data_IF_511165971794
#
_entry.id   IF_511165971794
#
_cell.length_a   1.000
_cell.length_b   1.000
_cell.length_c   1.000
_cell.angle_alpha   90.00
_cell.angle_beta   90.00
_cell.angle_gamma   90.00
#
_symmetry.space_group_name_H-M   'P 1'
#
loop_
_entity.id
_entity.type
_entity.pdbx_description
1 polymer ?
#
# COMPACT_ATOMS: atom_id res chain seq x y z
N UNK A 1 -8.61 18.74 -0.20
CA UNK A 1 -8.46 18.17 1.34
C UNK A 1 -10.29 18.25 1.61
N UNK A 2 -11.21 17.23 1.50
CA UNK A 2 -12.32 17.54 1.59
C UNK A 2 -12.35 16.86 3.29
N UNK A 3 -12.75 17.79 4.51
CA UNK A 3 -12.58 17.37 5.24
C UNK A 3 -13.68 17.17 6.54
N UNK A 4 -13.38 15.99 7.16
CA UNK A 4 -14.89 15.64 8.42
C UNK A 4 -14.57 15.45 9.30
N UNK A 5 -15.20 15.62 10.40
CA UNK A 5 -14.78 15.87 11.64
C UNK A 5 -15.79 15.11 12.67
N UNK A 6 -15.21 14.02 12.93
CA UNK A 6 -16.35 13.46 13.77
C UNK A 6 -16.67 13.98 15.25
N UNK A 7 -17.83 13.55 15.93
CA UNK A 7 -19.30 12.65 15.13
C UNK A 7 -19.93 13.54 13.92
N UNK A 8 -19.83 15.15 14.06
CA UNK A 8 -20.52 15.79 13.38
C UNK A 8 -20.37 15.69 11.71
N UNK A 9 -19.29 15.13 10.61
CA UNK A 9 -19.48 15.34 9.82
C UNK A 9 -18.47 13.73 9.83
N UNK A 10 -18.98 13.02 8.96
CA UNK A 10 -18.69 11.42 9.04
C UNK A 10 -18.63 10.84 7.54
N UNK A 11 -18.00 9.55 7.31
CA UNK A 11 -17.94 9.27 6.21
C UNK A 11 -17.93 7.60 6.48
N UNK A 12 -18.46 6.41 5.86
CA UNK A 12 -17.94 5.50 6.00
C UNK A 12 -17.79 4.03 4.74
N UNK A 13 -18.08 4.94 3.44
CA UNK A 13 -17.71 3.90 2.52
C UNK A 13 -16.64 3.36 2.33
N UNK A 14 -15.52 3.99 2.91
CA UNK A 14 -14.30 3.10 2.36
C UNK A 14 -14.15 2.15 3.66
N UNK A 15 -14.99 2.17 4.88
CA UNK A 15 -14.53 1.05 5.67
C UNK A 15 -15.49 -0.01 4.91
N UNK A 16 -16.64 0.08 4.47
CA UNK A 16 -17.67 -0.92 3.62
C UNK A 16 -16.68 -1.73 2.84
N UNK A 17 -16.16 -0.89 1.66
CA UNK A 17 -15.59 -1.36 0.73
C UNK A 17 -14.04 -1.94 0.84
N UNK A 18 -13.20 -1.46 1.83
CA UNK A 18 -11.98 -2.68 1.94
C UNK A 18 -11.65 -3.11 3.13
N UNK A 19 -12.90 -3.20 4.30
CA UNK A 19 -12.50 -4.93 5.04
C UNK A 19 -13.84 -5.77 5.17
N UNK A 20 -13.29 -7.17 5.20
CA UNK A 20 -14.60 -8.29 4.80
C UNK A 20 -15.64 -8.11 5.72
N UNK A 21 -15.12 -7.97 7.00
CA UNK A 21 -15.78 -8.25 8.22
C UNK A 21 -17.07 -7.02 8.27
N UNK A 22 -18.11 -6.69 8.13
CA UNK A 22 -19.23 -6.00 8.59
C UNK A 22 -18.92 -4.97 7.41
N UNK A 23 -18.44 -5.39 6.48
CA UNK A 23 -17.85 -4.44 5.48
C UNK A 23 -18.40 -5.72 4.09
N UNK A 24 -17.96 -4.88 3.04
CA UNK A 24 -17.93 -5.51 1.35
C UNK A 24 -17.03 -6.10 1.18
N UNK A 25 -15.65 -5.55 1.30
CA UNK A 25 -14.51 -6.26 0.74
C UNK A 25 -14.26 -6.17 -0.90
N UNK A 26 -14.79 -4.88 -0.95
CA UNK A 26 -14.95 -4.93 -2.68
C UNK A 26 -13.39 -4.36 -3.27
N UNK A 27 -12.39 -3.95 -2.32
CA UNK A 27 -11.51 -3.16 -2.93
C UNK A 27 -10.53 -4.12 -2.79
N UNK A 28 -10.31 -5.07 -3.71
CA UNK A 28 -9.29 -5.51 -3.52
C UNK A 28 -8.07 -5.53 -4.41
N UNK A 29 -6.82 -5.78 -3.59
CA UNK A 29 -5.72 -4.75 -4.12
C UNK A 29 -5.15 -6.12 -5.22
N UNK A 30 -4.19 -5.73 -5.80
CA UNK A 30 -3.74 -6.81 -7.31
C UNK A 30 -2.09 -7.68 -6.75
N UNK A 31 -2.24 -8.74 -6.96
CA UNK A 31 -0.88 -9.26 -6.81
C UNK A 31 -0.05 -8.00 -7.60
N UNK A 32 -0.68 -7.76 -8.67
CA UNK A 32 0.56 -6.69 -9.66
C UNK A 32 1.16 -5.50 -8.41
N UNK A 33 0.35 -5.34 -7.50
CA UNK A 33 0.08 -3.95 -6.99
C UNK A 33 0.77 -4.71 -5.84
N UNK A 34 0.55 -5.80 -5.11
CA UNK A 34 1.86 -6.18 -3.96
C UNK A 34 3.32 -5.88 -4.27
N UNK A 35 3.80 -6.75 -5.72
CA UNK A 35 4.95 -7.12 -6.24
C UNK A 35 5.14 -5.54 -6.82
N UNK A 36 4.64 -4.46 -7.03
CA UNK A 36 5.24 -3.23 -7.23
C UNK A 36 5.95 -2.56 -5.77
N UNK A 37 5.62 -2.93 -4.84
CA UNK A 37 6.54 -2.82 -3.57
C UNK A 37 7.82 -3.32 -3.44
N UNK A 38 8.53 -2.71 -3.17
CA UNK A 38 10.17 -3.23 -3.45
C UNK A 38 10.60 -4.06 -2.10
N UNK A 39 11.76 -4.42 -2.18
CA UNK A 39 12.25 -4.96 -1.19
C UNK A 39 12.94 -3.76 0.05
N UNK A 40 12.95 -4.31 1.08
CA UNK A 40 13.84 -3.22 2.20
C UNK A 40 15.41 -2.54 1.80
N UNK A 41 15.46 -2.66 0.82
CA UNK A 41 16.61 -2.57 0.24
C UNK A 41 16.32 -1.71 -1.12
N UNK A 42 15.49 -1.61 -1.62
CA UNK A 42 14.97 -0.69 -2.73
C UNK A 42 15.26 -1.55 -3.73
N UNK A 43 15.37 -2.65 -3.94
CA UNK A 43 15.02 -3.99 -5.36
C UNK A 43 13.63 -3.70 -5.90
N UNK A 44 13.09 -3.80 -6.80
CA UNK A 44 12.16 -4.72 -7.87
C UNK A 44 12.40 -6.24 -6.83
N UNK A 45 10.79 -6.29 -6.77
CA UNK A 45 11.01 -7.93 -6.08
C UNK A 45 11.67 -8.67 -7.23
N UNK A 46 11.30 -8.48 -8.67
CA UNK A 46 11.87 -9.72 -9.64
C UNK A 46 13.18 -10.15 -9.82
N UNK A 47 13.81 -8.78 -9.07
CA UNK A 47 15.76 -8.09 -9.21
C UNK A 47 16.05 -8.38 -7.44
N UNK A 48 15.01 -8.71 -6.58
CA UNK A 48 15.56 -8.50 -5.05
C UNK A 48 16.38 -9.80 -4.74
N UNK A 49 17.28 -9.86 -3.98
CA UNK A 49 18.22 -11.24 -3.58
C UNK A 49 18.05 -11.10 -1.90
N UNK A 50 17.03 -10.43 -1.46
CA UNK A 50 16.78 -11.17 0.25
C UNK A 50 14.91 -11.42 0.08
N UNK A 51 14.15 -11.04 -0.82
CA UNK A 51 13.05 -11.87 -1.00
C UNK A 51 12.83 -13.41 -0.91
N UNK A 52 11.89 -13.59 -0.08
CA UNK A 52 11.48 -14.97 0.06
C UNK A 52 10.08 -15.26 -0.15
N UNK A 53 9.54 -16.10 -1.42
CA UNK A 53 8.39 -16.26 -1.59
C UNK A 53 7.63 -17.13 -0.67
N UNK A 54 8.23 -17.72 0.49
CA UNK A 54 7.92 -18.17 1.29
C UNK A 54 6.77 -17.76 2.40
N UNK A 55 8.27 -16.27 2.64
CA UNK A 55 7.74 -15.37 3.45
C UNK A 55 7.52 -13.86 2.78
N UNK A 56 6.48 -13.98 1.82
CA UNK A 56 6.36 -12.86 0.94
C UNK A 56 6.50 -11.37 1.49
N UNK A 57 6.33 -10.77 2.44
CA UNK A 57 5.94 -10.04 3.16
C UNK A 57 6.64 -9.55 4.41
N UNK A 58 7.93 -10.16 4.28
CA UNK A 58 9.41 -9.88 5.16
C UNK A 58 9.97 -9.06 4.11
N UNK A 59 10.94 -8.19 4.74
CA UNK A 59 12.08 -7.66 3.43
C UNK A 59 10.99 -6.87 2.90
N UNK A 60 10.31 -6.19 3.44
CA UNK A 60 9.71 -5.30 2.12
C UNK A 60 9.67 -3.98 2.28
N UNK A 61 9.19 -3.01 1.46
CA UNK A 61 8.92 -2.00 1.62
C UNK A 61 7.85 -1.66 2.76
N UNK A 62 8.30 -0.88 3.66
CA UNK A 62 7.33 -0.59 5.04
C UNK A 62 5.73 0.05 4.46
N UNK A 63 5.86 0.57 3.75
CA UNK A 63 4.35 1.18 2.73
C UNK A 63 3.51 -0.21 2.68
N UNK A 64 3.93 -1.60 2.48
CA UNK A 64 3.21 -2.28 1.87
C UNK A 64 1.89 -2.51 3.09
N UNK A 65 3.12 -3.00 4.60
CA UNK A 65 1.90 -3.14 5.69
C UNK A 65 0.86 -2.19 6.45
N UNK A 66 1.27 -1.04 5.94
CA UNK A 66 0.17 0.15 6.02
C UNK A 66 -0.96 0.31 4.63
N UNK A 67 -0.71 -0.36 3.74
CA UNK A 67 -1.69 -0.30 2.77
C UNK A 67 -2.80 -1.13 2.46
N UNK A 68 -2.02 -2.47 2.47
CA UNK A 68 -2.11 -3.59 2.60
C UNK A 68 -2.87 -4.74 3.43
N UNK A 69 -3.65 -5.37 3.90
CA UNK A 69 -3.77 -6.38 4.77
C UNK A 69 -4.23 -7.53 3.89
N UNK A 70 -2.91 -8.67 4.65
CA UNK A 70 -2.60 -9.83 3.95
C UNK A 70 -2.49 -10.93 4.43
N UNK A 71 -2.72 -12.47 4.84
CA UNK A 71 -2.70 -13.25 5.46
C UNK A 71 -2.11 -13.45 6.44
N UNK A 72 -2.56 -13.54 7.81
CA UNK A 72 -2.05 -13.76 9.26
C UNK A 72 -2.36 -12.37 9.90
N UNK A 73 -2.55 -11.13 9.31
CA UNK A 73 -2.63 -10.38 9.62
C UNK A 73 -3.72 -9.65 10.63
N UNK A 74 -4.03 -8.92 11.55
CA UNK A 74 -5.26 -8.99 12.93
C UNK A 74 -5.44 -7.08 12.51
N UNK A 75 -6.99 -6.77 12.46
CA UNK A 75 -7.41 -5.86 12.42
C UNK A 75 -8.52 -5.98 12.88
N UNK A 76 -9.30 -4.60 13.69
CA UNK A 76 -10.44 -5.04 14.26
C UNK A 76 -11.00 -5.80 15.01
N UNK A 77 -9.79 -7.06 15.68
CA UNK A 77 -9.89 -7.98 16.29
C UNK A 77 -10.38 -9.18 15.39
N UNK A 78 -10.22 -9.11 14.19
CA UNK A 78 -10.54 -9.99 13.12
C UNK A 78 -8.86 -10.29 12.22
N UNK A 79 -8.42 -11.60 12.65
CA UNK A 79 -7.63 -12.40 11.66
C UNK A 79 -8.05 -13.04 10.41
N UNK A 80 -7.05 -12.05 9.58
CA UNK A 80 -7.03 -12.35 7.77
C UNK A 80 -6.57 -13.56 7.90
N UNK A 81 -7.42 -14.52 6.85
CA UNK A 81 -7.19 -15.85 7.01
C UNK A 81 -7.89 -16.05 4.97
N UNK A 82 -6.61 -16.32 4.13
CA UNK A 82 -7.14 -16.28 2.77
C UNK A 82 -6.94 -17.37 2.27
N UNK A 83 -6.64 -18.51 2.78
CA UNK A 83 -6.22 -20.05 2.73
C UNK A 83 -7.66 -20.25 1.60
N UNK A 84 -7.61 -20.91 0.72
CA UNK A 84 -8.81 -21.18 -0.13
C UNK A 84 -9.97 -22.18 0.58
N UNK A 85 -9.46 -22.97 1.21
CA UNK A 85 -9.57 -23.94 2.11
C UNK A 85 -9.95 -23.92 3.96
N UNK A 86 -9.69 -22.53 3.86
CA UNK A 86 -9.44 -21.95 5.52
C UNK A 86 -11.29 -21.80 5.88
N UNK A 87 -11.44 -23.35 6.77
CA UNK A 87 -12.70 -23.63 6.76
C UNK A 87 -13.33 -22.99 8.01
N UNK A 88 -12.85 -21.81 8.76
CA UNK A 88 -13.44 -21.10 9.72
C UNK A 88 -12.96 -19.05 9.18
N UNK A 89 -13.72 -18.68 8.61
CA UNK A 89 -13.36 -16.92 8.70
C UNK A 89 -14.23 -16.66 7.62
N UNK A 90 -14.67 -15.36 7.46
CA UNK A 90 -15.30 -14.92 6.72
C UNK A 90 -14.53 -14.09 5.81
N UNK A 91 -13.21 -14.17 5.74
CA UNK A 91 -11.98 -13.40 4.93
C UNK A 91 -11.44 -14.34 4.48
N UNK A 92 -11.50 -15.62 3.86
CA UNK A 92 -10.63 -16.04 2.23
C UNK A 92 -11.38 -16.13 2.00
N UNK A 93 -10.51 -16.88 0.38
CA UNK A 93 -10.91 -15.88 -1.02
C UNK A 93 -11.78 -16.90 -1.33
N UNK A 94 -13.46 -15.98 -1.88
CA UNK A 94 -14.20 -16.54 -2.45
C UNK A 94 -15.07 -17.39 -1.72
N UNK A 95 -15.04 -17.03 -0.06
CA UNK A 95 -15.58 -17.92 0.38
C UNK A 95 -17.20 -17.49 0.55
N UNK A 96 -17.52 -15.65 0.51
CA UNK A 96 -18.45 -15.53 0.49
C UNK A 96 -18.95 -14.00 -0.21
N UNK A 97 -20.06 -13.23 -0.97
CA UNK A 97 -20.10 -12.41 -2.08
C UNK A 97 -18.93 -11.26 -1.31
N UNK A 98 -18.56 -10.97 -0.30
CA UNK A 98 -17.96 -9.55 0.24
C UNK A 98 -16.47 -9.99 0.91
N UNK A 99 -16.04 -11.65 0.11
CA UNK A 99 -14.66 -12.23 0.24
C UNK A 99 -13.85 -11.67 -0.42
N UNK A 100 -12.32 -11.62 -0.09
CA UNK A 100 -11.50 -11.31 -1.70
C UNK A 100 -11.40 -12.12 -2.60
N UNK A 101 -10.93 -11.45 -3.43
CA UNK A 101 -11.05 -12.14 -4.73
C UNK A 101 -9.20 -12.58 -5.34
N UNK A 102 -8.28 -11.77 -4.24
CA UNK A 102 -7.39 -11.82 -5.12
C UNK A 102 -6.42 -12.31 -3.75
N UNK A 103 -7.16 -12.30 -2.36
CA UNK A 103 -6.02 -12.71 -1.03
C UNK A 103 -5.47 -11.60 -0.55
N UNK A 104 -6.17 -10.12 -0.84
CA UNK A 104 -5.35 -9.15 -0.48
C UNK A 104 -6.91 -8.41 -0.11
N UNK A 105 -6.58 -7.04 1.00
CA UNK A 105 -7.89 -6.15 1.19
C UNK A 105 -7.24 -5.05 1.58
N UNK A 106 -7.56 -4.00 0.91
CA UNK A 106 -7.02 -2.29 1.46
C UNK A 106 -7.30 -1.98 2.77
N UNK A 107 -5.84 -1.34 3.14
CA UNK A 107 -6.15 -0.87 4.52
C UNK A 107 -5.52 0.42 4.55
N UNK A 108 -5.14 0.90 3.42
CA UNK A 108 -5.00 2.41 3.40
C UNK A 108 -5.75 3.69 3.95
N UNK A 109 -7.14 3.04 3.84
CA UNK A 109 -8.48 3.94 4.22
C UNK A 109 -8.92 3.51 5.48
N UNK A 110 -9.05 2.57 6.24
CA UNK A 110 -9.35 2.53 6.98
C UNK A 110 -8.09 2.94 8.49
N UNK A 111 -9.14 3.54 9.85
CA UNK A 111 -9.53 3.97 10.99
C UNK A 111 -8.90 3.13 11.41
N UNK A 112 -7.64 2.57 12.18
CA UNK A 112 -7.19 1.14 13.22
C UNK A 112 -7.77 1.79 14.70
N UNK A 113 -8.05 3.64 14.77
CA UNK A 113 -9.27 3.52 16.17
C UNK A 113 -10.58 3.19 16.43
N UNK A 114 -10.90 3.10 14.98
CA UNK A 114 -12.24 3.04 15.33
C UNK A 114 -12.74 1.41 15.45
N UNK A 115 -13.97 1.64 16.24
CA UNK A 115 -14.22 0.29 16.70
C UNK A 115 -15.70 0.05 15.66
N UNK A 116 -15.92 -0.96 14.65
CA UNK A 116 -17.03 -1.05 13.74
C UNK A 116 -18.03 -1.59 14.26
N UNK A 117 -18.26 -1.88 15.65
CA UNK A 117 -19.01 -2.67 16.01
C UNK A 117 -20.03 -1.45 16.73
N UNK A 118 -19.23 -0.37 17.39
CA UNK A 118 -19.96 0.78 17.70
C UNK A 118 -20.43 2.10 16.98
N UNK A 119 -18.93 1.77 16.10
CA UNK A 119 -19.16 3.27 15.35
C UNK A 119 -19.76 3.26 13.85
N UNK A 120 -20.20 2.06 13.42
CA UNK A 120 -20.88 1.33 12.52
C UNK A 120 -19.90 2.01 10.94
N UNK A 121 -19.32 2.36 11.08
CA UNK A 121 -17.99 2.26 10.03
C UNK A 121 -17.85 4.21 9.72
N UNK A 122 -18.38 4.76 10.93
CA UNK A 122 -18.71 6.12 10.53
C UNK A 122 -17.22 6.59 11.27
N UNK A 123 -16.27 7.33 9.86
CA UNK A 123 -14.94 7.94 10.20
C UNK A 123 -14.49 9.42 9.93
N UNK A 124 -14.21 9.62 11.08
CA UNK A 124 -13.68 11.38 10.60
C UNK A 124 -12.70 11.38 10.02
N UNK A 125 -12.37 10.72 9.01
CA UNK A 125 -10.60 11.01 8.53
C UNK A 125 -10.99 11.60 7.16
N UNK A 126 -9.91 12.20 7.06
CA UNK A 126 -10.33 13.45 5.91
C UNK A 126 -10.30 12.99 4.65
N UNK A 127 -10.46 13.07 3.74
CA UNK A 127 -10.29 12.74 2.38
C UNK A 127 -9.50 13.56 1.66
N UNK A 128 -8.41 13.16 1.19
CA UNK A 128 -7.52 13.37 0.41
C UNK A 128 -7.34 13.65 -1.26
N UNK A 129 -7.63 14.56 -1.48
CA UNK A 129 -7.85 14.71 -3.33
C UNK A 129 -6.43 14.48 -3.68
N UNK A 130 -5.67 15.14 -3.60
CA UNK A 130 -3.78 15.56 -3.44
C UNK A 130 -3.29 15.51 -2.31
N UNK A 131 -2.14 14.59 -2.44
CA UNK A 131 -0.82 14.83 -1.42
C UNK A 131 0.51 15.43 -2.02
N UNK A 132 1.10 15.96 -1.34
CA UNK A 132 2.18 16.45 -1.81
C UNK A 132 3.50 15.31 -2.52
N UNK A 133 3.35 14.36 -2.26
CA UNK A 133 3.80 13.15 -2.71
C UNK A 133 3.50 12.75 -3.99
N UNK A 134 2.10 12.99 -4.65
CA UNK A 134 2.05 13.43 -5.65
C UNK A 134 2.69 14.04 -6.69
N UNK A 135 2.81 15.60 -6.40
CA UNK A 135 3.22 16.64 -6.84
C UNK A 135 4.69 16.13 -7.17
N UNK A 136 5.37 15.83 -6.06
CA UNK A 136 6.77 15.49 -6.54
C UNK A 136 7.16 14.51 -6.96
N UNK A 137 6.30 13.50 -7.39
CA UNK A 137 6.54 12.63 -8.09
C UNK A 137 5.69 13.12 -9.47
N UNK A 138 4.51 13.17 -10.01
CA UNK A 138 4.68 14.33 -11.03
C UNK A 138 5.56 14.84 -11.75
N UNK A 139 6.29 15.96 -10.52
CA UNK A 139 7.08 16.51 -11.36
C UNK A 139 8.70 16.17 -11.60
N UNK A 140 9.01 14.76 -11.03
CA UNK A 140 10.03 13.65 -10.84
C UNK A 140 9.84 13.08 -12.47
N UNK A 141 8.10 12.45 -12.73
CA UNK A 141 8.21 12.07 -14.40
C UNK A 141 8.02 13.20 -15.48
N UNK A 142 7.79 14.71 -15.38
CA UNK A 142 8.33 15.41 -15.70
C UNK A 142 9.64 15.44 -16.08
N UNK A 143 9.93 15.70 -15.42
CA UNK A 143 11.76 16.31 -15.51
C UNK A 143 12.64 14.98 -16.17
N UNK A 144 11.94 13.76 -16.41
CA UNK A 144 12.91 12.18 -16.21
C UNK A 144 12.32 12.23 -18.16
N UNK A 145 11.05 12.59 -18.04
CA UNK A 145 11.06 12.62 -19.29
C UNK A 145 11.34 13.55 -20.43
N UNK A 146 11.84 15.02 -20.13
CA UNK A 146 12.28 15.91 -21.20
C UNK A 146 13.85 15.78 -20.42
N UNK A 147 14.55 15.60 -19.67
CA UNK A 147 15.97 15.38 -18.92
C UNK A 147 17.00 14.11 -19.34
N UNK A 148 16.19 13.46 -18.99
CA UNK A 148 16.41 11.66 -18.34
C UNK A 148 16.77 11.60 -16.68
N UNK A 149 17.74 11.23 -16.63
CA UNK A 149 18.39 11.09 -14.71
C UNK A 149 18.51 12.30 -14.56
N UNK A 150 17.75 13.14 -14.11
CA UNK A 150 18.14 14.32 -13.66
C UNK A 150 18.12 14.46 -12.46
N UNK A 151 19.18 15.01 -11.72
CA UNK A 151 19.60 15.56 -9.87
C UNK A 151 17.83 16.06 -9.54
N UNK A 152 17.21 16.77 -10.07
CA UNK A 152 16.33 17.24 -9.68
C UNK A 152 14.64 16.30 -9.53
N UNK A 153 14.82 15.00 -10.81
CA UNK A 153 13.57 14.31 -10.61
C UNK A 153 13.91 13.02 -9.65
N UNK A 154 15.59 13.05 -9.12
CA UNK A 154 16.28 11.92 -8.72
C UNK A 154 15.88 12.58 -6.74
N UNK A 155 15.78 14.03 -6.66
CA UNK A 155 15.48 14.40 -5.03
C UNK A 155 14.16 14.36 -5.37
N UNK A 156 13.41 14.51 -6.14
CA UNK A 156 11.71 14.53 -6.01
C UNK A 156 10.91 13.37 -6.02
N UNK A 157 11.83 11.77 -6.40
CA UNK A 157 11.55 10.92 -6.03
C UNK A 157 11.92 10.32 -4.18
N UNK A 158 13.21 10.73 -4.35
CA UNK A 158 14.34 10.54 -2.91
C UNK A 158 13.53 11.18 -1.73
N UNK A 159 12.95 12.54 -1.85
CA UNK A 159 11.88 12.93 -0.44
C UNK A 159 10.79 11.90 -0.05
N UNK A 160 9.94 11.25 -1.52
CA UNK A 160 9.09 10.51 -0.91
C UNK A 160 9.61 9.27 -0.33
N UNK A 161 10.60 9.32 -0.84
CA UNK A 161 11.50 7.27 -0.25
C UNK A 161 11.85 7.70 1.03
N UNK A 162 12.75 8.81 1.71
CA UNK A 162 13.38 9.20 2.79
C UNK A 162 12.05 9.43 3.50
N UNK A 163 10.78 9.89 3.46
CA UNK A 163 9.75 9.67 4.53
C UNK A 163 9.53 8.49 4.79
N UNK A 164 9.42 7.52 4.27
CA UNK A 164 9.21 6.14 5.16
C UNK A 164 10.44 5.46 5.07
N UNK A 165 11.51 5.82 5.17
CA UNK A 165 12.98 4.96 5.49
C UNK A 165 13.44 4.27 4.43
N UNK A 166 12.89 4.39 3.37
CA UNK A 166 13.43 3.83 2.14
C UNK A 166 14.82 4.24 1.73
N UNK A 167 15.57 3.35 0.99
CA UNK A 167 16.72 3.81 0.26
C UNK A 167 16.58 4.15 -0.74
N UNK A 168 17.35 5.55 -1.28
CA UNK A 168 17.14 6.38 -2.09
C UNK A 168 17.96 5.97 -3.41
N UNK A 169 17.47 6.26 -4.52
CA UNK A 169 17.87 5.86 -5.81
C UNK A 169 18.82 6.97 -6.17
N UNK A 170 19.43 6.41 -7.20
CA UNK A 170 20.71 6.27 -7.61
C UNK A 170 21.44 6.30 -8.65
N UNK A 171 22.57 6.79 -9.57
CA UNK A 171 22.93 6.55 -10.65
C UNK A 171 24.42 6.96 -10.26
N UNK A 172 25.38 6.44 -9.31
CA UNK A 172 26.71 6.78 -9.22
C UNK A 172 27.06 5.05 -9.11
N UNK A 173 26.31 4.60 -8.08
CA UNK A 173 26.89 3.42 -7.63
C UNK A 173 25.97 1.63 -8.04
N UNK A 174 26.49 1.12 -9.12
CA UNK A 174 26.11 0.42 -9.95
C UNK A 174 26.02 -1.11 -9.11
N UNK A 175 26.56 -1.11 -8.02
CA UNK A 175 26.68 -2.18 -6.87
C UNK A 175 25.37 -2.33 -6.20
N UNK A 176 24.59 -1.07 -6.51
CA UNK A 176 23.20 -1.35 -4.96
C UNK A 176 21.87 -1.59 -5.62
N UNK A 177 21.29 -1.93 -4.97
CA UNK A 177 19.75 -2.18 -5.74
C UNK A 177 19.15 -1.02 -6.20
N UNK A 178 19.49 -0.14 -5.47
CA UNK A 178 18.29 1.24 -6.08
C UNK A 178 19.41 2.21 -7.15
N UNK A 179 20.25 1.45 -8.12
CA UNK A 179 21.14 2.09 -9.06
C UNK A 179 20.14 1.90 -10.29
N UNK A 180 19.93 3.06 -10.72
CA UNK A 180 19.21 3.50 -11.90
C UNK A 180 20.31 3.51 -13.15
N UNK A 181 20.03 3.03 -14.44
CA UNK A 181 21.10 2.95 -15.30
C UNK A 181 20.72 3.72 -16.06
N UNK A 182 19.86 4.33 -16.58
CA UNK A 182 18.89 4.64 -17.38
C UNK A 182 17.41 5.26 -17.07
N UNK A 183 16.94 6.25 -18.23
CA UNK A 183 15.61 6.80 -18.02
C UNK A 183 14.51 5.79 -17.63
N UNK A 184 14.48 5.03 -18.02
CA UNK A 184 13.32 4.01 -17.21
C UNK A 184 13.06 3.32 -16.18
N UNK A 185 15.01 3.39 -15.39
CA UNK A 185 14.94 2.68 -13.86
C UNK A 185 14.20 3.90 -13.07
N UNK A 186 14.29 5.14 -13.41
CA UNK A 186 13.93 6.32 -12.51
C UNK A 186 12.49 6.37 -12.40
#
# INVERSE_FOLDING_TARGET
>A
VTQFNYPDKTHYLMGWECFPTKGWGGMNPTQSLVDAFEDSEGAPISKSKIYDPTDPFKNRDPRLEVDILHDGEEMYGVTIKVAPLASSGSTGINQHNDATETGYYGQKWLDPSLDPLSDGWNMGKDWVHIRYAEVLLTYAEAKNELQGLDPEAFDAVNQVRRRVGMPELQNTNASLPTYCATQDDL
#
